data_IF_278440298155
#
_entry.id   IF_278440298155
#
_cell.length_a   1.000
_cell.length_b   1.000
_cell.length_c   1.000
_cell.angle_alpha   90.00
_cell.angle_beta   90.00
_cell.angle_gamma   90.00
#
_symmetry.space_group_name_H-M   'P 1'
#
loop_
_entity.id
_entity.type
_entity.pdbx_description
1 polymer ?
#
# COMPACT_ATOMS: atom_id res chain seq x y z
N UNK A 1 81.27 -19.24 8.78
CA UNK A 1 81.82 -19.86 7.59
C UNK A 1 80.88 -18.97 6.40
N UNK A 2 81.75 -18.41 5.38
CA UNK A 2 81.34 -18.09 3.90
C UNK A 2 79.79 -17.40 3.43
N UNK A 3 79.80 -16.07 2.55
CA UNK A 3 79.10 -15.55 2.17
C UNK A 3 78.66 -16.20 0.76
N UNK A 4 77.67 -15.60 0.22
CA UNK A 4 77.36 -15.09 -1.30
C UNK A 4 75.67 -15.10 -1.66
N UNK A 5 75.41 -13.87 -1.59
CA UNK A 5 74.92 -13.07 -2.85
C UNK A 5 74.05 -13.15 -4.22
N UNK A 6 73.28 -12.46 -4.74
CA UNK A 6 72.97 -11.84 -5.82
C UNK A 6 72.20 -13.33 -6.40
N UNK A 7 70.87 -13.40 -7.22
CA UNK A 7 70.24 -12.53 -8.09
C UNK A 7 68.84 -12.28 -7.50
N UNK A 8 68.85 -11.02 -8.69
CA UNK A 8 67.55 -10.63 -9.05
C UNK A 8 66.65 -11.10 -10.13
N UNK A 9 65.84 -11.41 -9.94
CA UNK A 9 64.32 -10.54 -11.18
C UNK A 9 63.55 -11.66 -12.05
N UNK A 10 62.33 -10.86 -12.13
CA UNK A 10 61.29 -10.70 -12.69
C UNK A 10 59.67 -11.66 -12.16
N UNK A 11 58.91 -11.20 -11.89
CA UNK A 11 57.95 -10.99 -12.55
C UNK A 11 56.55 -12.14 -12.34
N UNK A 12 55.26 -11.34 -11.37
CA UNK A 12 54.34 -11.56 -11.65
C UNK A 12 53.35 -12.60 -11.85
N UNK A 13 52.65 -13.46 -10.71
CA UNK A 13 51.21 -13.70 -11.32
C UNK A 13 50.36 -14.29 -10.12
N UNK A 14 49.48 -13.52 -9.29
CA UNK A 14 47.98 -14.01 -9.49
C UNK A 14 47.58 -15.15 -8.58
N UNK A 15 47.10 -15.78 -7.42
CA UNK A 15 45.41 -14.85 -7.21
C UNK A 15 45.54 -14.51 -5.64
N UNK A 16 44.88 -13.72 -4.90
CA UNK A 16 43.99 -13.29 -4.28
C UNK A 16 42.60 -13.60 -4.57
N UNK A 17 42.31 -14.58 -4.63
CA UNK A 17 40.69 -14.94 -4.81
C UNK A 17 40.38 -15.05 -3.39
N UNK A 18 39.93 -13.45 -2.80
CA UNK A 18 39.30 -13.19 -2.24
C UNK A 18 37.87 -13.45 -2.70
N UNK A 19 36.94 -14.31 -2.28
CA UNK A 19 35.45 -14.03 -2.72
C UNK A 19 34.95 -12.71 -2.62
N UNK A 20 34.65 -12.32 -3.79
CA UNK A 20 34.51 -11.04 -4.01
C UNK A 20 32.98 -11.16 -3.95
N UNK A 21 32.15 -11.19 -2.81
CA UNK A 21 30.87 -11.98 -3.03
C UNK A 21 29.87 -10.49 -3.39
N UNK A 22 29.51 -10.48 -4.59
CA UNK A 22 28.95 -9.48 -4.57
C UNK A 22 27.35 -9.57 -4.37
N UNK A 23 27.62 -8.83 -2.92
CA UNK A 23 26.23 -7.66 -2.56
C UNK A 23 26.02 -7.06 -3.72
N UNK A 24 25.20 -7.11 -4.13
CA UNK A 24 24.19 -5.88 -4.78
C UNK A 24 23.28 -6.60 -6.12
N UNK A 25 21.86 -7.06 -5.56
CA UNK A 25 20.81 -7.34 -6.29
C UNK A 25 19.61 -7.24 -5.68
N UNK A 26 19.62 -7.48 -3.97
CA UNK A 26 18.47 -7.57 -2.91
C UNK A 26 18.38 -6.11 -2.76
N UNK A 27 19.32 -5.34 -2.49
CA UNK A 27 19.07 -3.85 -2.03
C UNK A 27 18.38 -2.70 -3.04
N UNK A 28 18.04 -3.40 -4.72
CA UNK A 28 17.63 -2.33 -5.34
C UNK A 28 15.72 -2.15 -4.84
N UNK A 29 15.07 -2.84 -3.94
CA UNK A 29 13.74 -3.08 -4.34
C UNK A 29 13.42 -2.55 -2.44
N UNK A 30 14.54 -2.21 -1.36
CA UNK A 30 13.94 -2.38 0.01
C UNK A 30 13.31 -1.46 0.01
N UNK A 31 13.34 0.19 -0.15
CA UNK A 31 12.96 1.08 -0.49
C UNK A 31 11.10 0.89 -0.70
N UNK A 32 10.56 -0.45 -1.09
CA UNK A 32 9.58 -0.27 -1.52
C UNK A 32 9.08 -2.13 -1.21
N UNK A 33 9.61 -2.63 -0.13
CA UNK A 33 9.05 -3.68 0.60
C UNK A 33 7.99 -3.46 1.52
N UNK A 34 7.25 -4.40 1.89
CA UNK A 34 5.57 -4.13 2.28
C UNK A 34 5.62 -3.45 3.70
N UNK A 35 6.51 -4.26 4.54
CA UNK A 35 6.95 -3.46 5.93
C UNK A 35 7.19 -2.38 5.60
N UNK A 36 7.94 -1.54 5.11
CA UNK A 36 8.09 -0.04 4.91
C UNK A 36 7.39 0.06 4.21
N UNK A 37 5.88 -0.35 3.75
CA UNK A 37 5.04 0.95 3.06
C UNK A 37 3.80 1.23 4.45
N UNK A 38 4.02 2.62 4.36
CA UNK A 38 2.97 3.08 5.55
C UNK A 38 1.37 2.40 4.67
N UNK A 39 1.13 2.92 3.49
CA UNK A 39 -0.02 2.46 2.79
C UNK A 39 -0.78 0.91 3.31
N UNK A 40 0.27 0.08 3.42
CA UNK A 40 -0.33 -1.25 3.27
C UNK A 40 -0.88 -1.72 5.03
N UNK A 41 -0.98 -0.87 5.73
CA UNK A 41 -1.39 -0.98 7.39
C UNK A 41 -2.71 -0.37 7.56
N UNK A 42 -2.55 0.98 6.40
CA UNK A 42 -3.76 1.69 6.61
C UNK A 42 -4.59 1.32 5.45
N UNK A 43 -3.93 0.33 4.62
CA UNK A 43 -5.17 -0.36 3.78
C UNK A 43 -6.02 -1.62 4.36
N UNK A 44 -4.97 -2.27 5.28
CA UNK A 44 -5.22 -3.00 6.02
C UNK A 44 -6.30 -3.18 6.94
N UNK A 45 -5.97 -2.18 7.85
CA UNK A 45 -7.08 -1.07 8.59
C UNK A 45 -8.42 -1.10 8.07
N UNK A 46 -8.90 -0.13 6.78
CA UNK A 46 -9.42 0.33 6.42
C UNK A 46 -10.38 -1.06 5.66
N UNK A 47 -9.87 -2.01 5.12
CA UNK A 47 -10.36 -3.53 4.46
C UNK A 47 -10.82 -4.47 6.17
N UNK A 48 -10.54 -4.10 7.08
CA UNK A 48 -11.20 -4.88 8.41
C UNK A 48 -12.13 -3.92 9.10
N UNK A 49 -12.04 -2.95 8.88
CA UNK A 49 -13.31 -2.20 9.48
C UNK A 49 -14.72 -2.21 8.49
N UNK A 50 -14.26 -2.62 7.08
CA UNK A 50 -15.61 -2.61 6.17
C UNK A 50 -15.89 -3.61 6.75
N UNK A 51 -15.10 -4.75 6.76
CA UNK A 51 -15.39 -6.43 6.97
C UNK A 51 -16.37 -7.03 8.15
N UNK A 52 -15.74 -5.41 9.66
CA UNK A 52 -16.71 -5.70 10.53
C UNK A 52 -17.87 -5.12 10.71
N UNK A 53 -18.28 -4.39 9.67
CA UNK A 53 -19.51 -3.03 9.74
C UNK A 53 -20.66 -4.40 8.57
N UNK A 54 -19.75 -4.92 7.63
CA UNK A 54 -20.54 -6.40 6.90
C UNK A 54 -21.59 -6.74 7.67
N UNK A 55 -21.55 -7.89 8.92
CA UNK A 55 -22.78 -8.41 9.13
C UNK A 55 -24.06 -7.67 9.60
N UNK A 56 -23.46 -6.07 10.07
CA UNK A 56 -24.73 -5.51 10.41
C UNK A 56 -25.11 -4.44 9.42
N UNK A 57 -25.20 -4.24 8.83
CA UNK A 57 -25.12 -4.25 7.49
C UNK A 57 -25.82 -4.68 6.40
N UNK A 58 -25.53 -5.94 6.41
CA UNK A 58 -26.22 -6.91 5.37
C UNK A 58 -27.92 -7.48 5.87
N UNK A 59 -28.02 -7.17 7.36
CA UNK A 59 -29.39 -7.57 8.10
C UNK A 59 -30.42 -6.26 7.83
N UNK A 60 -29.84 -5.47 7.15
CA UNK A 60 -30.48 -4.01 6.41
C UNK A 60 -30.09 -3.61 4.70
N UNK A 61 -29.71 -4.86 4.37
CA UNK A 61 -29.19 -4.92 2.77
C UNK A 61 -28.44 -3.24 2.32
N UNK A 62 -27.56 -3.22 3.38
CA UNK A 62 -26.92 -1.77 3.20
C UNK A 62 -24.99 -2.36 2.89
N UNK A 63 -24.41 -1.72 1.89
CA UNK A 63 -23.28 -1.52 1.57
C UNK A 63 -22.48 -0.69 2.35
N UNK A 64 -21.13 -0.46 2.49
CA UNK A 64 -20.67 0.61 3.67
C UNK A 64 -20.90 1.83 3.31
N UNK A 65 -20.65 2.28 1.91
CA UNK A 65 -20.57 2.92 1.33
C UNK A 65 -21.68 3.49 1.05
N UNK A 66 -23.04 2.93 0.92
CA UNK A 66 -24.62 3.18 1.08
C UNK A 66 -24.43 3.89 2.28
N UNK A 67 -23.90 2.86 3.78
CA UNK A 67 -23.90 3.04 5.19
C UNK A 67 -23.53 4.96 5.69
N UNK A 68 -22.42 5.11 5.05
CA UNK A 68 -21.79 6.63 5.03
C UNK A 68 -22.16 7.61 4.16
N UNK A 69 -23.44 7.22 3.14
CA UNK A 69 -24.00 8.18 2.65
C UNK A 69 -25.28 8.46 3.52
N UNK A 70 -25.63 7.43 4.31
CA UNK A 70 -27.03 7.95 5.02
C UNK A 70 -26.62 8.56 6.07
N UNK A 71 -25.42 8.29 6.38
CA UNK A 71 -24.80 8.91 8.00
C UNK A 71 -24.50 10.73 7.52
N UNK A 72 -24.38 11.37 6.44
CA UNK A 72 -24.52 12.47 5.87
C UNK A 72 -25.97 12.86 5.52
N UNK A 73 -26.77 12.09 4.69
CA UNK A 73 -27.99 12.56 4.90
C UNK A 73 -28.91 12.64 6.03
N UNK A 74 -29.02 11.68 7.10
CA UNK A 74 -28.95 12.09 8.52
C UNK A 74 -28.74 13.39 9.05
N UNK A 75 -27.27 13.64 8.88
CA UNK A 75 -26.91 15.00 9.71
C UNK A 75 -27.35 16.15 9.08
N UNK A 76 -27.04 16.62 7.75
CA UNK A 76 -27.51 17.10 7.14
C UNK A 76 -29.41 17.53 6.33
N UNK A 77 -30.06 16.30 6.25
CA UNK A 77 -30.96 16.32 5.97
C UNK A 77 -31.27 16.39 4.31
N UNK A 78 -31.11 17.55 3.72
CA UNK A 78 -31.15 17.63 2.44
C UNK A 78 -29.69 18.23 2.00
N UNK A 79 -28.98 17.48 1.13
CA UNK A 79 -27.41 18.26 0.41
C UNK A 79 -27.94 17.69 -1.14
N UNK A 80 -26.91 18.37 -1.92
CA UNK A 80 -26.83 18.22 -3.06
C UNK A 80 -25.57 17.46 -3.46
N UNK A 81 -25.74 16.35 -4.58
CA UNK A 81 -24.67 15.64 -5.15
C UNK A 81 -23.21 16.00 -5.01
N UNK A 82 -23.31 17.46 -5.05
CA UNK A 82 -21.74 17.83 -5.44
C UNK A 82 -21.11 17.61 -3.72
N UNK A 83 -21.95 18.28 -3.32
CA UNK A 83 -22.08 18.62 -1.70
C UNK A 83 -21.37 17.30 -0.92
N UNK A 84 -22.30 16.49 -0.86
CA UNK A 84 -22.12 15.10 -0.43
C UNK A 84 -20.92 14.25 -1.50
N UNK A 85 -20.67 14.49 -2.91
CA UNK A 85 -19.19 13.90 -3.23
C UNK A 85 -18.00 14.55 -2.44
N UNK A 86 -18.46 15.91 -2.00
CA UNK A 86 -16.91 16.53 -1.29
C UNK A 86 -17.00 16.06 0.23
N UNK A 87 -18.15 15.79 1.28
CA UNK A 87 -18.24 15.14 2.17
C UNK A 87 -17.45 13.84 1.88
N UNK A 88 -17.66 13.28 1.18
CA UNK A 88 -17.46 11.86 1.43
C UNK A 88 -15.94 11.11 0.35
N UNK A 89 -15.48 12.49 0.20
CA UNK A 89 -14.14 12.20 -0.92
C UNK A 89 -14.37 11.44 -2.24
N UNK A 90 -15.77 11.64 -2.52
CA UNK A 90 -16.12 10.48 -4.02
C UNK A 90 -16.77 11.41 -5.50
N UNK A 91 -16.45 11.10 -6.20
CA UNK A 91 -16.65 11.75 -7.47
C UNK A 91 -18.20 11.15 -7.82
N UNK A 92 -18.56 11.83 -8.72
CA UNK A 92 -20.13 12.14 -9.02
C UNK A 92 -20.46 10.63 -10.16
N UNK A 93 -19.51 10.42 -10.46
CA UNK A 93 -19.70 8.89 -11.30
C UNK A 93 -19.50 7.83 -10.56
N UNK A 94 -19.26 7.74 -9.04
CA UNK A 94 -19.21 6.87 -7.78
C UNK A 94 -20.46 7.32 -7.10
N UNK A 95 -20.71 8.20 -6.47
CA UNK A 95 -22.38 8.46 -6.20
C UNK A 95 -23.47 7.99 -6.89
N UNK A 96 -23.42 8.36 -7.94
CA UNK A 96 -24.55 8.40 -8.90
C UNK A 96 -25.38 6.82 -8.55
N UNK A 97 -24.51 5.57 -9.10
CA UNK A 97 -25.20 4.39 -8.93
C UNK A 97 -25.53 4.32 -7.35
N UNK A 98 -24.89 4.68 -6.73
CA UNK A 98 -24.80 4.77 -5.03
C UNK A 98 -26.10 5.10 -4.68
N UNK A 99 -26.76 6.29 -5.11
CA UNK A 99 -27.81 6.66 -5.00
C UNK A 99 -28.92 5.99 -5.65
N UNK A 100 -28.74 6.23 -6.91
CA UNK A 100 -30.09 4.87 -7.74
C UNK A 100 -30.41 3.82 -6.72
N UNK A 101 -29.33 3.14 -6.21
CA UNK A 101 -29.57 2.16 -5.77
C UNK A 101 -29.67 2.34 -4.24
N UNK A 102 -29.70 3.25 -3.21
CA UNK A 102 -30.68 3.54 -2.18
C UNK A 102 -31.86 4.40 -2.55
N UNK A 103 -32.55 5.08 -3.35
CA UNK A 103 -33.47 4.79 -4.06
C UNK A 103 -34.36 3.96 -4.22
N UNK A 104 -34.28 3.17 -4.61
CA UNK A 104 -34.73 1.91 -4.42
C UNK A 104 -34.92 0.88 -3.15
N UNK A 105 -34.12 1.08 -2.56
CA UNK A 105 -34.20 0.41 -0.99
C UNK A 105 -35.86 0.72 -0.37
N UNK A 106 -35.73 2.28 0.13
CA UNK A 106 -36.46 3.47 0.63
C UNK A 106 -37.78 3.47 -0.48
#
# INVERSE_FOLDING_TARGET
MKNNKSDKSSTVKQSNNKKVIDKNNNDKYEAIKLDNQLCFPLYACAKEIVRRYKPYLDDIDLTYTQYITMMVLWEDGQINVKELGARLYLDSGTLTPVLKRLEQKI
#
